data_IF_214884682660
#
_entry.id   IF_214884682660
#
_cell.length_a   1.000
_cell.length_b   1.000
_cell.length_c   1.000
_cell.angle_alpha   90.00
_cell.angle_beta   90.00
_cell.angle_gamma   90.00
#
_symmetry.space_group_name_H-M   'P 1'
#
loop_
_entity.id
_entity.type
_entity.pdbx_description
1 polymer ?
#
# COMPACT_ATOMS: atom_id res chain seq x y z
N UNK A 1 6.64 -2.05 -26.55
CA UNK A 1 8.00 -2.17 -26.40
C UNK A 1 7.09 -3.32 -24.69
N UNK A 2 7.46 -4.27 -24.17
CA UNK A 2 7.44 -4.87 -23.27
C UNK A 2 8.21 -4.45 -22.28
N UNK A 3 8.25 -3.55 -21.82
CA UNK A 3 9.51 -2.93 -20.55
C UNK A 3 9.51 -4.25 -19.43
N UNK A 4 10.81 -5.04 -19.56
CA UNK A 4 11.17 -6.09 -18.62
C UNK A 4 11.32 -5.94 -17.33
N UNK A 5 10.49 -5.87 -16.55
CA UNK A 5 10.10 -5.45 -14.74
C UNK A 5 10.95 -5.93 -14.35
N UNK A 6 11.90 -5.05 -13.52
CA UNK A 6 12.55 -6.02 -12.31
C UNK A 6 11.75 -5.98 -11.10
N UNK A 7 11.95 -6.87 -10.14
CA UNK A 7 11.61 -7.20 -9.01
C UNK A 7 12.40 -6.63 -7.98
N UNK A 8 12.27 -6.26 -6.74
CA UNK A 8 12.90 -5.92 -5.64
C UNK A 8 12.92 -7.47 -5.23
N UNK A 9 13.72 -8.15 -4.69
CA UNK A 9 14.29 -9.74 -4.48
C UNK A 9 13.50 -9.39 -2.74
N UNK A 10 14.28 -8.44 -2.60
CA UNK A 10 14.25 -8.55 -0.57
C UNK A 10 12.93 -7.61 -0.32
N UNK A 11 12.13 -6.79 -0.82
CA UNK A 11 11.00 -6.48 -0.24
C UNK A 11 10.26 -7.70 -1.00
N UNK A 12 10.19 -8.41 -2.09
CA UNK A 12 9.27 -9.80 -2.36
C UNK A 12 9.31 -10.78 -1.14
N UNK A 13 10.28 -10.83 -0.71
CA UNK A 13 11.15 -11.99 0.23
C UNK A 13 10.59 -11.64 1.67
N UNK A 14 10.33 -10.11 1.89
CA UNK A 14 9.68 -9.81 3.51
C UNK A 14 7.93 -10.03 2.92
N UNK A 15 7.49 -9.54 1.67
CA UNK A 15 5.99 -10.34 1.45
C UNK A 15 5.68 -11.49 1.86
N UNK A 16 6.41 -12.33 1.13
CA UNK A 16 5.70 -13.42 1.30
C UNK A 16 6.28 -14.53 2.61
N UNK A 17 7.58 -13.98 3.50
CA UNK A 17 8.01 -14.75 4.77
C UNK A 17 7.61 -14.10 5.83
N UNK A 18 7.85 -12.79 5.80
CA UNK A 18 7.40 -12.26 7.02
C UNK A 18 5.54 -11.58 6.74
N UNK A 19 5.18 -11.33 5.75
CA UNK A 19 3.31 -11.20 5.55
C UNK A 19 2.89 -12.30 5.75
N UNK A 20 3.53 -13.43 4.78
CA UNK A 20 2.61 -14.27 4.33
C UNK A 20 1.51 -14.14 3.18
N UNK A 21 2.03 -13.39 2.69
CA UNK A 21 1.57 -12.91 1.44
C UNK A 21 1.72 -13.51 0.11
N UNK A 22 0.51 -14.06 -0.59
CA UNK A 22 0.65 -14.63 -1.96
C UNK A 22 1.17 -13.44 -3.07
N UNK A 23 1.78 -13.86 -3.89
CA UNK A 23 2.28 -12.64 -4.95
C UNK A 23 0.85 -12.27 -5.87
N UNK A 24 -0.17 -12.57 -5.79
CA UNK A 24 -1.25 -12.22 -6.12
C UNK A 24 -2.01 -10.79 -5.07
N UNK A 25 -1.30 -10.73 -4.04
CA UNK A 25 -1.58 -9.49 -2.96
C UNK A 25 -0.03 -8.85 -2.80
N UNK A 26 0.86 -8.79 -3.78
CA UNK A 26 2.14 -7.97 -3.56
C UNK A 26 1.76 -6.46 -3.91
N UNK A 27 0.98 -5.70 -3.58
CA UNK A 27 0.90 -4.44 -3.51
C UNK A 27 1.90 -3.58 -3.16
N UNK A 28 2.46 -2.80 -4.28
CA UNK A 28 3.36 -1.80 -3.65
C UNK A 28 2.82 -0.27 -3.21
N UNK A 29 3.24 -0.19 -1.95
CA UNK A 29 2.99 1.28 -1.23
C UNK A 29 3.87 1.74 -1.27
N UNK A 30 5.34 1.79 -1.04
CA UNK A 30 6.34 2.65 -0.99
C UNK A 30 7.03 2.51 -1.53
N UNK A 31 8.35 3.30 -1.85
CA UNK A 31 9.45 3.58 -2.44
C UNK A 31 10.60 4.55 -1.59
N UNK A 32 11.59 4.42 -1.63
CA UNK A 32 13.13 5.24 -1.46
C UNK A 32 12.71 6.37 -2.65
N UNK A 33 12.88 6.12 -3.79
CA UNK A 33 12.88 7.37 -4.58
C UNK A 33 12.24 7.04 -6.06
N UNK A 34 11.75 7.98 -6.73
CA UNK A 34 11.01 7.96 -8.28
C UNK A 34 11.60 6.72 -8.81
N UNK A 35 13.19 6.78 -9.04
CA UNK A 35 13.46 5.88 -9.86
C UNK A 35 13.67 4.29 -9.85
N UNK A 36 13.20 3.82 -7.98
CA UNK A 36 12.47 2.36 -7.56
C UNK A 36 10.94 2.72 -8.14
N UNK A 37 10.46 3.76 -8.15
CA UNK A 37 8.88 2.99 -8.59
C UNK A 37 8.89 2.77 -10.19
N UNK A 38 9.84 3.65 -11.00
CA UNK A 38 10.11 3.48 -12.46
C UNK A 38 10.30 2.03 -12.31
N UNK A 39 11.75 1.50 -11.78
CA UNK A 39 12.51 0.34 -11.54
C UNK A 39 10.97 -0.70 -11.53
N UNK A 40 10.65 -0.73 -10.37
CA UNK A 40 10.15 -2.27 -10.01
C UNK A 40 8.61 -1.91 -9.77
N UNK A 41 7.52 -0.95 -9.96
CA UNK A 41 6.35 -0.89 -10.05
C UNK A 41 5.39 -0.79 -11.40
N UNK A 42 5.71 0.65 -11.91
CA UNK A 42 5.34 1.16 -13.34
C UNK A 42 5.56 2.72 -14.16
N UNK A 43 5.51 3.00 -15.07
CA UNK A 43 6.03 4.14 -16.12
C UNK A 43 5.50 5.36 -15.44
N UNK A 44 6.50 6.32 -14.71
CA UNK A 44 5.52 7.46 -14.91
C UNK A 44 5.12 8.32 -16.05
N UNK A 45 3.76 7.98 -16.05
CA UNK A 45 3.06 8.48 -17.29
C UNK A 45 3.02 10.39 -17.45
N UNK A 46 2.71 10.73 -15.80
CA UNK A 46 2.88 12.21 -15.42
C UNK A 46 3.71 12.29 -14.45
N UNK A 47 4.13 13.94 -14.53
CA UNK A 47 4.14 14.33 -13.44
C UNK A 47 3.57 15.34 -13.37
N UNK A 48 3.12 15.19 -11.65
CA UNK A 48 1.72 15.63 -11.42
C UNK A 48 1.87 16.93 -10.60
N UNK A 49 3.44 17.08 -10.14
CA UNK A 49 3.77 18.44 -9.08
C UNK A 49 5.37 18.09 -9.35
N UNK A 50 6.03 18.92 -10.14
CA UNK A 50 7.26 19.03 -10.11
C UNK A 50 7.83 20.02 -8.85
N UNK A 51 9.50 19.86 -8.62
CA UNK A 51 10.30 20.22 -7.91
C UNK A 51 11.45 19.46 -7.41
N UNK A 52 12.47 19.68 -6.48
CA UNK A 52 13.53 19.22 -6.20
C UNK A 52 13.50 18.99 -4.91
N UNK A 53 12.90 17.45 -4.01
CA UNK A 53 12.84 16.32 -5.34
C UNK A 53 11.01 16.50 -6.20
N UNK A 54 10.83 15.75 -6.56
CA UNK A 54 9.66 15.58 -7.76
C UNK A 54 8.82 15.10 -6.36
N UNK A 55 7.40 15.91 -6.65
CA UNK A 55 6.36 15.72 -5.07
C UNK A 55 5.32 15.20 -5.73
N UNK A 56 4.59 14.91 -7.06
CA UNK A 56 3.85 13.61 -7.01
C UNK A 56 4.09 13.35 -8.95
N UNK A 57 3.21 11.94 -8.88
CA UNK A 57 3.66 11.41 -10.06
C UNK A 57 2.31 10.49 -10.56
N UNK A 58 1.95 10.48 -11.54
CA UNK A 58 0.94 9.66 -12.06
C UNK A 58 1.34 8.22 -12.29
N UNK A 59 1.61 7.09 -12.07
CA UNK A 59 2.00 5.80 -12.51
C UNK A 59 1.25 4.76 -13.31
N UNK A 60 1.13 4.34 -14.28
CA UNK A 60 0.93 2.81 -14.42
C UNK A 60 1.19 1.75 -14.33
N UNK A 61 1.00 0.65 -13.80
CA UNK A 61 2.08 -0.34 -12.95
C UNK A 61 2.05 -1.42 -14.28
N UNK A 62 2.98 -1.36 -14.23
CA UNK A 62 3.75 -2.96 -14.94
C UNK A 62 3.12 -3.86 -15.48
N UNK A 63 2.61 -4.56 -14.37
CA UNK A 63 1.70 -5.82 -14.16
C UNK A 63 0.14 -5.53 -13.29
N UNK A 64 -0.62 -5.71 -13.57
CA UNK A 64 -1.83 -6.33 -12.45
C UNK A 64 -1.62 -7.96 -12.57
N UNK A 65 -1.64 -8.37 -11.21
CA UNK A 65 -1.19 -9.62 -11.13
C UNK A 65 -3.02 -10.43 -11.48
N UNK A 66 -2.66 -11.71 -11.85
CA UNK A 66 -4.10 -12.49 -11.56
C UNK A 66 -4.77 -12.90 -10.24
N UNK A 67 -5.55 -12.54 -10.26
CA UNK A 67 -6.43 -12.91 -9.50
C UNK A 67 -6.57 -14.37 -8.62
N UNK A 68 -6.47 -14.65 -7.92
CA UNK A 68 -6.59 -16.37 -7.06
C UNK A 68 -7.88 -16.66 -6.37
N UNK A 69 -7.64 -17.54 -5.95
CA UNK A 69 -9.15 -17.90 -5.48
C UNK A 69 -9.23 -17.44 -4.38
N UNK A 70 -8.53 -16.49 -3.36
CA UNK A 70 -8.30 -16.01 -2.41
C UNK A 70 -9.88 -15.04 -2.03
N UNK A 71 -10.66 -14.90 -0.89
CA UNK A 71 -12.10 -14.25 -0.77
C UNK A 71 -11.65 -12.74 -0.71
N UNK A 72 -10.30 -12.12 -0.63
CA UNK A 72 -10.42 -11.04 -0.88
C UNK A 72 -10.79 -10.21 -2.27
N UNK A 73 -10.25 -11.19 -3.51
CA UNK A 73 -11.31 -10.93 -4.27
C UNK A 73 -12.83 -10.69 -4.72
N UNK A 74 -13.63 -11.03 -3.99
CA UNK A 74 -14.61 -11.22 -4.05
C UNK A 74 -15.48 -9.94 -3.64
N UNK A 75 -14.63 -9.02 -2.71
CA UNK A 75 -14.45 -7.57 -2.32
C UNK A 75 -15.16 -6.39 -3.36
N UNK A 76 -15.70 -5.93 -4.03
CA UNK A 76 -15.76 -4.97 -4.69
C UNK A 76 -14.93 -3.45 -4.41
N UNK A 77 -14.24 -3.64 -3.12
CA UNK A 77 -12.84 -2.83 -3.15
C UNK A 77 -11.82 -3.16 -3.33
N UNK A 78 -11.76 -4.29 -3.69
CA UNK A 78 -10.42 -4.88 -4.25
C UNK A 78 -10.09 -4.43 -5.45
N UNK A 79 -10.89 -3.69 -5.94
CA UNK A 79 -10.46 -3.41 -7.27
C UNK A 79 -9.34 -2.12 -6.87
N UNK A 80 -9.36 -1.33 -5.92
CA UNK A 80 -8.24 -0.56 -5.37
C UNK A 80 -6.44 -1.08 -5.59
N UNK A 81 -6.72 -2.40 -5.03
CA UNK A 81 -5.20 -3.38 -4.93
C UNK A 81 -4.26 -2.99 -6.37
N UNK A 82 -5.12 -3.25 -7.04
CA UNK A 82 -3.96 -3.66 -8.67
C UNK A 82 -4.86 -2.16 -9.67
N UNK A 83 -5.46 -1.04 -9.27
CA UNK A 83 -5.69 -0.34 -9.77
C UNK A 83 -4.76 0.06 -11.06
N UNK A 84 -5.11 0.18 -12.17
CA UNK A 84 -4.26 0.37 -13.43
C UNK A 84 -3.77 1.90 -13.43
N UNK A 85 -4.46 3.03 -12.58
CA UNK A 85 -3.83 4.16 -12.56
C UNK A 85 -3.55 4.73 -11.11
N UNK A 86 -2.14 4.98 -10.71
CA UNK A 86 -1.85 5.24 -9.31
C UNK A 86 -1.54 6.39 -9.63
N UNK A 87 -1.71 7.38 -7.96
CA UNK A 87 -0.79 8.01 -7.49
C UNK A 87 0.55 8.06 -6.47
N UNK A 88 1.37 8.61 -6.79
CA UNK A 88 2.55 8.66 -5.88
C UNK A 88 2.95 9.87 -5.83
N UNK A 89 3.46 10.16 -4.40
CA UNK A 89 3.20 11.30 -3.56
C UNK A 89 4.40 11.73 -2.90
N UNK A 90 6.04 12.11 -2.99
CA UNK A 90 6.82 12.52 -1.90
C UNK A 90 5.77 13.01 -0.51
N UNK A 91 6.81 12.16 0.42
CA UNK A 91 5.80 12.15 1.78
C UNK A 91 6.04 13.40 2.73
N UNK A 92 6.65 14.33 2.52
CA UNK A 92 6.56 16.05 2.72
C UNK A 92 5.53 16.71 1.53
N UNK A 93 4.99 16.06 0.49
CA UNK A 93 4.36 16.70 -0.09
C UNK A 93 2.60 16.96 0.57
N UNK A 94 2.51 18.22 0.90
CA UNK A 94 1.03 18.83 0.96
C UNK A 94 -0.27 18.94 0.03
N UNK A 95 0.33 18.91 -0.71
CA UNK A 95 -0.55 19.58 -2.16
C UNK A 95 -1.05 18.13 -2.59
N UNK A 96 -1.03 16.94 -2.70
CA UNK A 96 -1.12 15.69 -2.75
C UNK A 96 -2.39 15.33 -3.02
N UNK A 97 -3.73 16.43 -2.42
CA UNK A 97 -5.20 16.14 -2.97
C UNK A 97 -5.11 16.69 -4.15
N UNK A 98 -4.10 17.96 -4.46
CA UNK A 98 -4.76 18.51 -6.01
C UNK A 98 -3.97 17.89 -7.13
N UNK A 99 -2.73 17.20 -6.65
CA UNK A 99 -2.16 16.61 -7.56
C UNK A 99 -2.91 15.24 -7.91
N UNK A 100 -3.79 14.00 -7.29
CA UNK A 100 -4.71 13.48 -7.16
C UNK A 100 -5.49 13.20 -8.42
N UNK A 101 -6.55 14.61 -7.79
CA UNK A 101 -7.87 15.27 -8.82
C UNK A 101 -7.11 15.33 -10.13
N UNK A 102 -6.30 15.69 -10.36
CA UNK A 102 -5.85 16.55 -11.36
C UNK A 102 -4.79 15.47 -12.47
N UNK A 103 -4.29 14.10 -11.93
CA UNK A 103 -3.80 13.23 -12.34
C UNK A 103 -5.03 12.01 -12.94
N UNK A 104 -5.54 11.68 -12.51
CA UNK A 104 -6.79 10.63 -12.51
C UNK A 104 -8.09 11.65 -12.82
N UNK A 105 -8.46 12.73 -13.22
CA UNK A 105 -9.43 13.62 -13.62
C UNK A 105 -11.00 13.56 -12.84
N UNK A 106 -10.79 12.79 -11.91
CA UNK A 106 -12.33 11.97 -11.13
C UNK A 106 -12.07 12.69 -9.96
N UNK A 107 -13.70 13.05 -9.40
CA UNK A 107 -14.09 13.80 -8.05
C UNK A 107 -14.18 12.81 -7.46
N UNK A 108 -13.36 12.68 -6.32
CA UNK A 108 -14.12 12.13 -4.74
C UNK A 108 -15.27 11.82 -4.05
N UNK A 109 -16.07 11.00 -4.40
CA UNK A 109 -17.13 11.14 -4.14
C UNK A 109 -17.60 11.66 -2.22
N UNK A 110 -18.47 12.24 -2.31
CA UNK A 110 -18.86 12.54 -1.12
C UNK A 110 -19.26 11.40 0.27
N UNK A 111 -17.85 11.88 1.03
CA UNK A 111 -17.33 11.10 2.80
C UNK A 111 -16.11 10.11 2.04
N UNK A 112 -15.68 10.28 1.23
CA UNK A 112 -14.50 10.19 0.79
C UNK A 112 -13.12 11.21 1.22
N UNK A 113 -11.69 10.56 1.46
CA UNK A 113 -10.78 11.47 1.62
C UNK A 113 -9.53 10.72 0.80
N UNK A 114 -8.86 11.29 0.66
CA UNK A 114 -7.26 11.15 0.26
C UNK A 114 -6.20 10.84 1.20
N UNK A 115 -5.71 9.30 1.53
CA UNK A 115 -5.21 9.22 2.44
C UNK A 115 -3.85 8.41 1.72
N UNK A 116 -2.90 8.55 2.28
CA UNK A 116 -1.20 7.81 2.36
C UNK A 116 -1.52 6.13 3.13
N UNK A 117 -0.97 5.28 2.36
CA UNK A 117 -1.69 3.93 2.50
C UNK A 117 -0.79 3.47 3.67
N UNK A 118 0.73 4.16 3.58
CA UNK A 118 1.78 3.85 4.15
C UNK A 118 1.54 5.37 5.03
N UNK A 119 1.61 5.22 6.84
CA UNK A 119 1.92 6.14 7.66
C UNK A 119 2.91 6.79 7.26
N UNK A 120 2.93 8.19 6.93
CA UNK A 120 4.15 9.43 6.50
C UNK A 120 5.10 9.38 7.97
N UNK A 121 4.97 9.09 8.66
CA UNK A 121 6.04 8.88 10.14
C UNK A 121 7.02 7.84 9.87
N UNK A 122 6.04 6.53 9.82
CA UNK A 122 6.67 5.29 9.80
C UNK A 122 7.91 5.27 8.46
N UNK A 123 7.14 5.48 7.30
CA UNK A 123 7.43 5.93 5.95
C UNK A 123 9.15 6.43 5.84
N UNK A 124 9.29 7.92 6.51
CA UNK A 124 10.24 8.72 6.82
C UNK A 124 11.43 7.76 7.62
N UNK A 125 10.94 7.07 8.60
CA UNK A 125 11.91 6.38 9.69
C UNK A 125 12.47 5.18 8.89
N UNK A 126 11.65 4.40 7.81
CA UNK A 126 11.95 3.27 7.10
C UNK A 126 12.83 3.81 5.87
N UNK A 127 13.22 5.09 5.67
CA UNK A 127 13.74 5.47 4.90
C UNK A 127 12.72 5.66 3.32
N UNK A 128 11.55 5.70 3.42
CA UNK A 128 10.73 6.05 1.92
C UNK A 128 10.35 7.17 1.99
N UNK A 129 10.88 7.63 0.83
CA UNK A 129 10.42 9.12 0.22
C UNK A 129 9.00 9.35 -0.17
N UNK A 130 8.76 8.08 -0.71
CA UNK A 130 7.20 8.26 -2.00
C UNK A 130 6.36 6.99 -1.76
N UNK A 131 5.35 7.65 -1.31
CA UNK A 131 4.25 6.76 -0.69
C UNK A 131 3.36 7.16 -1.77
N UNK A 132 2.36 5.55 -1.59
CA UNK A 132 1.06 5.35 -2.56
C UNK A 132 -0.29 6.29 -1.83
N UNK A 133 -1.08 6.98 -2.49
CA UNK A 133 -1.72 7.71 -2.13
C UNK A 133 -3.32 6.57 -2.70
N UNK A 134 -4.64 6.50 -2.00
CA UNK A 134 -5.72 6.51 -2.11
C UNK A 134 -7.02 6.70 -1.27
N UNK A 135 -8.01 6.43 -2.43
CA UNK A 135 -9.29 7.20 -2.01
C UNK A 135 -9.97 6.06 -0.79
N UNK A 136 -10.29 6.53 0.66
CA UNK A 136 -10.55 5.84 1.53
C UNK A 136 -11.90 6.68 2.17
N UNK A 137 -13.09 6.04 2.71
CA UNK A 137 -14.16 6.36 3.44
C UNK A 137 -13.46 7.54 4.62
N UNK A 138 -14.02 8.17 4.86
CA UNK A 138 -13.97 9.38 6.39
C UNK A 138 -14.34 8.51 7.58
N UNK A 139 -14.90 7.51 7.13
CA UNK A 139 -15.07 6.84 8.81
C UNK A 139 -14.23 5.29 9.01
N UNK A 140 -13.70 5.02 7.89
CA UNK A 140 -12.44 4.11 7.79
C UNK A 140 -10.71 5.08 8.16
N UNK A 141 -10.73 6.31 7.78
CA UNK A 141 -9.77 7.02 8.15
C UNK A 141 -9.66 7.22 9.84
N UNK A 142 -10.65 7.72 10.06
CA UNK A 142 -10.97 7.91 11.96
C UNK A 142 -10.65 6.82 12.78
N UNK A 143 -10.90 5.45 11.93
CA UNK A 143 -10.93 4.25 12.89
C UNK A 143 -9.32 3.25 13.05
N UNK A 144 -8.50 3.82 11.65
CA UNK A 144 -7.30 3.40 11.73
C UNK A 144 -6.32 4.04 12.00
N UNK A 145 -6.64 5.96 12.48
CA UNK A 145 -5.86 6.72 12.41
C UNK A 145 -4.83 6.79 13.77
N UNK A 146 -5.69 6.75 15.10
CA UNK A 146 -5.18 7.15 16.48
C UNK A 146 -4.05 6.55 17.47
N UNK A 147 -4.20 4.77 17.46
CA UNK A 147 -3.70 3.91 17.95
C UNK A 147 -2.45 3.54 16.96
N UNK A 148 -2.87 2.95 16.37
CA UNK A 148 -1.92 1.58 15.20
C UNK A 148 -0.49 2.76 14.63
N UNK A 149 -0.88 3.67 14.45
CA UNK A 149 -0.10 5.01 13.95
C UNK A 149 1.05 5.28 15.06
N UNK A 150 0.87 5.30 16.21
CA UNK A 150 1.40 5.81 17.36
C UNK A 150 1.95 4.77 17.70
N UNK A 151 2.10 3.28 17.87
CA UNK A 151 2.64 2.32 18.30
C UNK A 151 3.44 1.73 17.01
N UNK A 152 3.34 2.14 15.93
CA UNK A 152 4.42 1.63 14.56
C UNK A 152 5.33 2.66 14.42
N UNK A 153 4.75 4.13 14.92
CA UNK A 153 5.96 5.39 15.06
C UNK A 153 6.74 4.93 16.25
N UNK A 154 6.44 4.74 17.26
CA UNK A 154 7.03 3.99 18.44
C UNK A 154 7.80 3.14 18.42
N UNK A 155 7.53 1.83 17.54
CA UNK A 155 8.29 0.73 17.85
C UNK A 155 9.40 1.08 16.45
N UNK A 156 9.11 1.65 14.99
CA UNK A 156 10.32 2.10 14.51
C UNK A 156 10.77 3.01 14.84
N UNK A 157 10.49 3.77 15.76
CA UNK A 157 11.72 4.65 16.62
C UNK A 157 12.48 4.67 18.00
N UNK A 158 12.17 3.15 17.94
CA UNK A 158 13.65 2.51 18.53
C UNK A 158 14.92 2.00 18.32
N UNK A 159 15.86 2.21 18.87
CA UNK A 159 17.18 1.67 18.57
C UNK A 159 17.46 0.87 17.13
N UNK A 160 16.81 0.01 17.71
CA UNK A 160 17.01 -1.87 16.93
C UNK A 160 16.32 -1.49 15.76
N UNK A 161 15.20 -1.30 15.81
CA UNK A 161 14.20 -0.93 14.56
C UNK A 161 15.42 0.32 13.44
N UNK A 162 15.57 1.34 14.01
CA UNK A 162 16.32 1.90 13.41
C UNK A 162 17.40 1.16 12.67
N UNK A 163 18.21 0.95 13.16
CA UNK A 163 19.36 -0.06 12.64
C UNK A 163 18.73 -0.59 11.55
N UNK A 164 17.60 -1.78 11.92
CA UNK A 164 17.10 -2.70 11.10
C UNK A 164 16.69 -1.92 9.56
N UNK A 165 16.17 -0.83 10.00
CA UNK A 165 15.13 0.48 8.45
C UNK A 165 16.46 0.64 8.05
N UNK A 166 17.66 1.60 8.51
CA UNK A 166 18.53 1.62 7.97
C UNK A 166 19.34 0.71 7.27
N UNK A 167 19.70 -0.76 7.86
CA UNK A 167 20.37 -1.52 6.86
C UNK A 167 19.88 -2.49 5.65
N UNK A 168 17.99 -2.35 6.19
CA UNK A 168 17.21 -2.83 5.02
C UNK A 168 17.74 -2.59 3.44
N UNK A 169 18.09 -3.20 2.55
CA UNK A 169 18.39 -3.12 1.23
C UNK A 169 17.10 -2.64 0.48
N UNK A 170 16.04 -2.96 1.06
CA UNK A 170 14.46 -2.73 -0.08
C UNK A 170 14.63 -1.60 -0.26
N UNK A 171 14.22 -1.45 -1.96
CA UNK A 171 14.05 0.18 -2.20
C UNK A 171 12.84 0.36 -2.56
N UNK A 172 11.50 -0.86 -2.33
CA UNK A 172 10.11 -0.36 -2.02
C UNK A 172 9.93 -1.42 -0.75
N UNK A 173 8.40 -1.07 -0.76
CA UNK A 173 7.39 -1.85 0.17
C UNK A 173 6.18 -2.61 -0.02
N UNK A 174 5.73 -3.34 -0.54
CA UNK A 174 4.48 -4.46 -0.70
C UNK A 174 3.46 -3.98 1.24
N UNK A 175 2.65 -4.13 0.46
CA UNK A 175 1.38 -3.73 1.38
C UNK A 175 1.53 -5.20 2.61
N UNK A 176 1.35 -4.78 4.14
CA UNK A 176 1.08 -5.84 4.72
C UNK A 176 -0.43 -5.50 5.16
N UNK A 177 -0.69 -6.92 5.42
CA UNK A 177 -2.59 -6.96 5.76
C UNK A 177 -3.09 -5.90 6.58
N UNK A 178 -2.51 -4.69 7.52
CA UNK A 178 -3.28 -4.20 7.64
C UNK A 178 -3.30 -2.68 6.73
N UNK A 179 -1.86 -2.41 5.72
CA UNK A 179 -2.36 -1.68 4.94
C UNK A 179 -3.38 -2.06 3.85
N UNK A 180 -3.96 -3.34 3.31
CA UNK A 180 -4.43 -4.04 2.47
C UNK A 180 -6.26 -3.77 3.43
N UNK A 181 -5.95 -4.01 4.29
CA UNK A 181 -7.29 -3.83 5.02
C UNK A 181 -8.01 -2.21 4.81
N UNK A 182 -6.68 -1.40 5.15
CA UNK A 182 -7.30 0.22 5.19
C UNK A 182 -7.29 0.76 3.11
N UNK A 183 -6.64 0.18 2.60
CA UNK A 183 -6.97 0.00 1.15
C UNK A 183 -8.28 -0.40 0.75
N UNK A 184 -8.90 -1.64 1.63
CA UNK A 184 -9.92 -1.75 1.06
C UNK A 184 -11.36 -1.39 1.74
N UNK A 185 -11.21 -0.30 2.70
CA UNK A 185 -11.74 0.80 3.23
C UNK A 185 -12.87 -0.29 4.07
N UNK A 186 -12.29 -1.39 4.43
CA UNK A 186 -12.65 -1.57 5.58
C UNK A 186 -12.74 -1.11 7.24
N UNK A 187 -14.02 -0.99 7.54
CA UNK A 187 -14.56 -0.94 9.02
C UNK A 187 -13.51 -0.58 9.95
N UNK A 188 -12.32 -0.27 10.69
CA UNK A 188 -11.76 -1.32 11.64
C UNK A 188 -12.24 -0.17 13.16
N UNK A 189 -13.18 -1.18 14.07
CA UNK A 189 -14.06 -0.25 15.09
C UNK A 189 -13.09 -0.58 16.08
N UNK A 190 -13.13 0.74 16.52
CA UNK A 190 -12.24 1.28 17.85
C UNK A 190 -10.67 0.98 17.81
N UNK A 191 -10.27 -0.32 17.64
CA UNK A 191 -8.92 -0.26 17.40
C UNK A 191 -8.62 -1.10 15.79
N UNK A 192 -7.36 -1.29 15.86
CA UNK A 192 -7.01 -1.71 14.07
C UNK A 192 -6.78 -3.31 14.41
N UNK A 193 -6.53 -3.62 15.07
CA UNK A 193 -6.14 -5.11 15.50
C UNK A 193 -7.34 -5.88 15.24
N UNK A 194 -8.55 -5.62 16.07
CA UNK A 194 -9.53 -6.27 15.63
C UNK A 194 -9.88 -7.11 14.26
N UNK A 195 -10.05 -5.69 13.48
CA UNK A 195 -10.28 -5.69 11.94
C UNK A 195 -9.43 -6.43 11.22
N UNK A 196 -7.66 -6.31 11.51
CA UNK A 196 -7.17 -6.82 11.00
C UNK A 196 -7.23 -8.34 11.14
N UNK A 197 -7.13 -8.77 12.38
CA UNK A 197 -7.32 -10.61 12.86
C UNK A 197 -8.58 -10.74 12.53
N UNK A 198 -9.52 -9.66 12.33
CA UNK A 198 -10.87 -9.91 11.27
C UNK A 198 -10.74 -10.38 9.71
N UNK A 199 -9.65 -9.58 9.50
CA UNK A 199 -9.19 -9.31 7.65
C UNK A 199 -8.30 -10.77 7.62
N UNK A 200 -8.16 -11.84 8.46
CA UNK A 200 -6.82 -12.56 8.21
C UNK A 200 -7.37 -13.57 7.20
N UNK A 201 -8.93 -13.84 6.85
CA UNK A 201 -9.51 -14.99 6.29
C UNK A 201 -9.56 -14.49 5.16
N UNK A 202 -9.79 -13.44 4.29
CA UNK A 202 -9.46 -12.16 3.16
C UNK A 202 -8.53 -13.03 2.69
N UNK A 203 -6.86 -13.29 3.24
CA UNK A 203 -5.40 -13.40 2.41
C UNK A 203 -5.29 -15.12 2.65
N UNK A 204 -5.90 -15.92 3.11
CA UNK A 204 -6.00 -17.33 3.53
C UNK A 204 -6.79 -17.78 2.55
N UNK A 205 -6.71 -18.90 2.04
CA UNK A 205 -7.19 -20.23 0.48
C UNK A 205 -7.97 -20.30 1.71
N UNK A 206 -9.63 -20.64 1.13
CA UNK A 206 -10.64 -21.48 2.14
C UNK A 206 -9.73 -23.05 2.30
N UNK A 207 -10.17 -23.56 3.24
CA UNK A 207 -10.19 -24.99 3.34
C UNK A 207 -11.07 -25.28 2.33
N UNK A 208 -10.94 -26.51 1.36
CA UNK A 208 -11.29 -27.08 0.34
C UNK A 208 -12.32 -28.01 1.53
N UNK A 209 -13.11 -27.96 1.41
CA UNK A 209 -14.71 -28.28 1.86
C UNK A 209 -14.58 -30.04 1.11
N UNK A 210 -13.48 -30.76 1.89
CA UNK A 210 -13.71 -32.21 1.61
C UNK A 210 -14.47 -32.67 2.86
N UNK A 211 -15.72 -32.45 3.29
CA UNK A 211 -16.21 -33.55 4.06
C UNK A 211 -15.93 -34.82 3.98
N UNK A 212 -15.76 -35.54 4.67
CA UNK A 212 -15.86 -37.49 4.61
C UNK A 212 -17.22 -37.43 4.76
N UNK A 213 -17.49 -37.85 3.45
CA UNK A 213 -19.24 -38.53 3.45
C UNK A 213 -18.74 -39.39 4.36
N UNK A 214 -20.21 -39.29 5.21
CA UNK A 214 -20.59 -40.91 5.87
C UNK A 214 -21.48 -41.36 5.85
#
# INVERSE_FOLDING_TARGET
>A
MNEKRSVDQFARDVAITKYGLPPSLHVPIAAREVQDIITYIGSARKILSSGPPIRALFIEPYLIPQKDSLPIWELEESAILHHDRQVWVHVDYSGYRRSYLNGLGEKLDKGFVLDHVMNRRVARLKGFSYLRIVPISREANSSSGGLCEKWAVEYHSSSHMRQVNKDSPARIQYADLSDLVKMLNLKTGGSLQDPVNEAQYLVEERPSTSWPKR
#
